data_IF_736560183609
#
_entry.id   IF_736560183609
#
_cell.length_a   1.000
_cell.length_b   1.000
_cell.length_c   1.000
_cell.angle_alpha   90.00
_cell.angle_beta   90.00
_cell.angle_gamma   90.00
#
_symmetry.space_group_name_H-M   'P 1'
#
loop_
_entity.id
_entity.type
_entity.pdbx_description
1 polymer ?
#
# COMPACT_ATOMS: atom_id res chain seq x y z
N UNK A 1 16.80 -27.50 -41.92
CA UNK A 1 17.83 -26.24 -42.47
C UNK A 1 16.54 -24.70 -42.14
N UNK A 2 16.47 -24.52 -41.09
CA UNK A 2 15.35 -23.21 -40.33
C UNK A 2 15.52 -21.69 -41.32
N UNK A 3 14.68 -21.13 -42.16
CA UNK A 3 14.79 -20.26 -43.25
C UNK A 3 15.14 -19.05 -41.52
N UNK A 4 16.31 -18.00 -41.77
CA UNK A 4 16.00 -17.18 -41.56
C UNK A 4 14.86 -15.97 -41.33
N UNK A 5 14.41 -15.84 -41.59
CA UNK A 5 13.02 -15.07 -42.09
C UNK A 5 12.10 -15.57 -40.93
N UNK A 6 12.20 -17.02 -40.40
CA UNK A 6 11.44 -17.77 -39.26
C UNK A 6 11.93 -17.47 -37.92
N UNK A 7 13.86 -17.20 -38.29
CA UNK A 7 14.31 -17.25 -36.67
C UNK A 7 14.00 -15.52 -36.57
N UNK A 8 13.98 -14.61 -37.62
CA UNK A 8 13.80 -13.15 -37.19
C UNK A 8 12.23 -12.97 -36.10
N UNK A 9 11.33 -13.45 -37.09
CA UNK A 9 9.91 -13.40 -36.36
C UNK A 9 9.86 -13.80 -35.31
N UNK A 10 10.66 -15.75 -34.70
CA UNK A 10 10.21 -15.73 -33.37
C UNK A 10 11.37 -14.87 -32.24
N UNK A 11 12.57 -14.73 -32.96
CA UNK A 11 13.75 -13.37 -31.97
C UNK A 11 12.54 -12.42 -31.59
N UNK A 12 11.97 -11.72 -32.68
CA UNK A 12 11.03 -10.35 -32.65
C UNK A 12 9.84 -10.76 -31.93
N UNK A 13 9.09 -11.68 -31.60
CA UNK A 13 8.11 -12.23 -30.64
C UNK A 13 8.38 -12.72 -29.30
N UNK A 14 9.80 -13.22 -29.14
CA UNK A 14 10.45 -13.37 -28.12
C UNK A 14 10.93 -12.01 -27.03
N UNK A 15 11.12 -11.17 -27.95
CA UNK A 15 11.80 -9.90 -27.08
C UNK A 15 10.39 -8.47 -27.26
N UNK A 16 9.36 -8.98 -27.81
CA UNK A 16 8.28 -8.33 -27.44
C UNK A 16 7.36 -8.86 -26.03
N UNK A 17 7.45 -9.66 -25.55
CA UNK A 17 6.67 -10.90 -24.51
C UNK A 17 7.61 -10.15 -23.37
N UNK A 18 8.90 -10.16 -23.45
CA UNK A 18 9.64 -8.97 -22.59
C UNK A 18 9.59 -7.92 -22.40
N UNK A 19 9.32 -7.55 -23.29
CA UNK A 19 8.48 -5.50 -22.72
C UNK A 19 7.61 -5.54 -22.04
N UNK A 20 6.58 -6.34 -22.09
CA UNK A 20 5.18 -6.08 -21.37
C UNK A 20 5.16 -6.86 -19.93
N UNK A 21 6.28 -7.55 -19.36
CA UNK A 21 6.37 -7.59 -18.04
C UNK A 21 6.80 -7.12 -17.25
N UNK A 22 7.19 -5.56 -17.61
CA UNK A 22 7.99 -4.76 -16.53
C UNK A 22 7.08 -3.56 -16.16
N UNK A 23 5.73 -3.56 -16.43
CA UNK A 23 4.38 -3.01 -15.51
C UNK A 23 5.01 -3.52 -14.27
N UNK A 24 6.04 -2.84 -13.34
CA UNK A 24 6.11 -2.84 -11.96
C UNK A 24 4.66 -2.16 -11.28
N UNK A 25 4.09 -3.27 -10.76
CA UNK A 25 2.97 -2.42 -9.98
C UNK A 25 3.58 -1.35 -9.26
N UNK A 26 3.65 -0.34 -9.67
CA UNK A 26 3.38 0.75 -8.55
C UNK A 26 3.07 0.11 -6.90
N UNK A 27 3.74 0.27 -6.33
CA UNK A 27 2.85 -0.25 -5.24
C UNK A 27 2.48 1.06 -4.39
N UNK A 28 0.94 1.59 -4.63
CA UNK A 28 0.55 2.50 -4.32
C UNK A 28 1.13 2.57 -2.56
N UNK A 29 2.00 3.61 -2.44
CA UNK A 29 2.22 3.95 -0.71
C UNK A 29 1.07 5.13 -0.15
N UNK A 30 0.12 4.78 -0.77
CA UNK A 30 -1.25 6.21 -0.38
C UNK A 30 -1.89 5.19 0.61
N UNK A 31 -2.45 6.00 1.65
CA UNK A 31 -2.56 5.23 2.60
C UNK A 31 -3.48 6.42 3.68
N UNK A 32 -3.83 6.35 4.74
CA UNK A 32 -4.00 7.03 5.84
C UNK A 32 -3.15 6.98 7.22
N UNK A 33 -2.22 7.80 7.77
CA UNK A 33 -1.59 7.68 9.19
C UNK A 33 -2.37 8.61 10.28
N UNK A 34 -2.37 7.82 11.35
CA UNK A 34 -2.94 8.87 12.37
C UNK A 34 -1.51 9.08 13.34
N UNK A 35 -1.20 10.66 13.46
CA UNK A 35 -0.28 11.43 13.65
C UNK A 35 -1.01 12.54 14.40
N UNK A 36 -0.38 12.55 15.69
CA UNK A 36 -0.79 13.31 16.36
C UNK A 36 -2.57 13.37 17.17
N UNK A 37 -3.44 12.21 16.92
CA UNK A 37 -4.01 12.60 17.49
C UNK A 37 -5.85 12.44 15.60
N UNK A 38 -4.63 13.05 14.88
CA UNK A 38 -5.35 13.50 13.44
C UNK A 38 -4.71 12.45 12.56
N UNK A 39 -5.93 12.56 11.52
CA UNK A 39 -5.94 11.38 10.43
C UNK A 39 -4.96 11.94 9.62
N UNK A 40 -4.28 11.75 8.86
CA UNK A 40 -2.96 12.35 7.59
C UNK A 40 -3.49 11.61 6.44
N UNK A 41 -3.76 12.27 5.54
CA UNK A 41 -3.78 11.12 4.24
C UNK A 41 -1.98 11.13 4.09
N UNK A 42 -1.60 10.34 3.49
CA UNK A 42 -0.42 9.53 2.78
C UNK A 42 -0.47 9.70 1.42
N UNK A 43 0.48 9.88 0.26
CA UNK A 43 0.20 9.65 -1.33
C UNK A 43 2.00 9.90 -1.29
N UNK A 44 2.27 8.61 -2.14
CA UNK A 44 3.72 8.29 -2.20
C UNK A 44 4.56 8.11 -1.12
N UNK A 45 3.90 7.61 -0.03
CA UNK A 45 4.61 7.64 1.02
C UNK A 45 4.78 9.30 1.85
N UNK A 46 4.14 10.14 1.79
CA UNK A 46 4.46 11.47 2.37
C UNK A 46 3.23 11.67 2.56
N UNK A 47 3.21 12.77 3.48
CA UNK A 47 2.00 13.54 4.47
C UNK A 47 1.18 14.27 3.14
N UNK A 48 0.49 13.92 2.79
CA UNK A 48 -0.30 15.33 1.62
C UNK A 48 -1.38 16.41 1.97
N UNK A 49 -2.24 15.32 3.01
CA UNK A 49 -2.97 16.49 3.24
C UNK A 49 -3.91 15.68 5.32
N UNK A 50 -4.33 16.66 5.69
CA UNK A 50 -4.72 16.66 6.90
C UNK A 50 -6.85 15.61 6.34
N UNK A 51 -6.97 14.96 6.86
CA UNK A 51 -8.16 13.81 6.34
C UNK A 51 -9.35 14.86 6.78
N UNK A 52 -10.35 15.52 6.24
CA UNK A 52 -11.73 15.86 6.42
C UNK A 52 -12.95 15.71 6.44
N UNK A 53 -12.91 14.37 5.91
CA UNK A 53 -14.09 13.41 5.27
C UNK A 53 -13.70 12.31 5.85
N UNK A 54 -14.80 11.37 6.25
CA UNK A 54 -14.67 9.53 5.95
C UNK A 54 -14.13 9.40 4.67
N UNK A 55 -13.77 8.18 4.54
CA UNK A 55 -13.00 7.28 3.23
C UNK A 55 -13.35 5.54 3.46
N UNK A 56 -13.91 5.94 2.56
CA UNK A 56 -14.01 4.41 2.24
C UNK A 56 -12.70 3.56 1.46
N UNK A 57 -12.30 3.01 1.95
CA UNK A 57 -11.01 2.20 1.13
C UNK A 57 -11.71 0.66 -0.13
N UNK A 58 -10.86 0.43 -0.91
CA UNK A 58 -11.26 -0.49 -1.52
C UNK A 58 -11.27 -1.70 -1.56
N UNK A 59 -11.01 -2.00 -0.08
CA UNK A 59 -11.83 -3.43 0.74
C UNK A 59 -13.01 -3.30 1.17
N UNK A 60 -14.05 -1.82 0.91
CA UNK A 60 -14.83 -1.45 1.96
C UNK A 60 -14.61 -1.57 3.42
N UNK A 61 -13.16 -1.07 3.79
CA UNK A 61 -13.43 -0.67 4.91
C UNK A 61 -13.56 0.82 4.87
N UNK A 62 -14.51 1.20 5.94
CA UNK A 62 -14.67 2.40 6.56
C UNK A 62 -13.86 3.35 7.06
N UNK A 63 -13.03 4.68 7.23
CA UNK A 63 -12.44 5.26 7.81
C UNK A 63 -12.82 6.68 8.84
N UNK A 64 -13.35 6.66 9.58
CA UNK A 64 -14.09 7.60 10.40
C UNK A 64 -12.78 8.77 10.67
N UNK A 65 -13.32 9.99 10.72
CA UNK A 65 -12.56 11.11 11.49
C UNK A 65 -11.70 10.42 12.58
N UNK A 66 -12.54 10.37 13.32
CA UNK A 66 -12.13 9.64 14.53
C UNK A 66 -10.84 8.89 14.92
N UNK A 67 -10.50 8.22 13.45
CA UNK A 67 -9.66 7.34 13.89
C UNK A 67 -10.10 5.74 13.84
N UNK A 68 -11.45 5.57 14.01
CA UNK A 68 -12.15 4.25 13.94
C UNK A 68 -12.36 4.02 12.53
N UNK A 69 -11.74 2.36 12.54
CA UNK A 69 -12.01 2.00 11.21
C UNK A 69 -13.35 0.94 11.19
N UNK A 70 -14.54 0.74 10.40
CA UNK A 70 -15.27 -0.67 9.93
C UNK A 70 -15.16 -1.28 9.01
N UNK A 71 -14.83 -2.18 9.61
CA UNK A 71 -14.14 -2.92 8.12
C UNK A 71 -15.94 -3.96 7.78
N UNK A 72 -15.97 -4.31 6.22
CA UNK A 72 -16.75 -5.19 5.61
C UNK A 72 -17.27 -5.73 6.66
N UNK A 73 -17.32 -6.84 7.18
CA UNK A 73 -17.62 -7.52 8.53
C UNK A 73 -17.91 -7.08 9.16
N UNK A 74 -18.02 -6.17 9.60
CA UNK A 74 -18.72 -5.29 10.68
C UNK A 74 -17.36 -5.02 11.98
N UNK A 75 -16.36 -5.90 11.90
CA UNK A 75 -15.73 -5.14 12.93
C UNK A 75 -15.20 -3.81 12.95
N UNK A 76 -14.64 -3.43 14.03
CA UNK A 76 -14.40 -2.28 14.00
C UNK A 76 -12.66 -2.23 15.09
N UNK A 77 -11.97 -1.30 14.47
CA UNK A 77 -10.51 -1.21 15.20
C UNK A 77 -10.60 0.09 14.88
N UNK A 78 -9.39 0.33 16.21
CA UNK A 78 -9.07 1.68 16.30
C UNK A 78 -7.81 2.32 15.74
N UNK A 79 -7.87 2.93 14.87
CA UNK A 79 -6.53 3.45 14.27
C UNK A 79 -5.22 4.81 15.45
N UNK A 80 -4.15 3.72 15.73
CA UNK A 80 -3.17 4.25 16.64
C UNK A 80 -2.72 4.91 16.13
N UNK A 81 -1.81 6.20 17.08
CA UNK A 81 -0.63 6.80 16.71
C UNK A 81 0.34 6.05 16.15
N UNK A 82 0.62 6.57 15.22
CA UNK A 82 1.56 5.73 14.21
C UNK A 82 1.65 4.53 13.37
N UNK A 83 0.30 4.14 13.33
CA UNK A 83 0.02 3.15 12.36
C UNK A 83 -0.95 4.21 11.37
N UNK A 84 -0.09 3.06 10.49
CA UNK A 84 -0.78 3.71 8.72
C UNK A 84 -1.91 2.10 8.02
N UNK A 85 -2.62 2.58 7.34
CA UNK A 85 -3.78 1.67 6.62
C UNK A 85 -3.79 2.17 5.48
N UNK A 86 -2.92 0.92 4.46
CA UNK A 86 -2.79 1.72 3.05
C UNK A 86 -4.46 1.44 2.17
N UNK A 87 -4.39 1.71 1.35
CA UNK A 87 -5.47 1.82 0.30
C UNK A 87 -6.33 0.65 -0.29
N UNK A 88 -5.58 -0.51 -0.08
CA UNK A 88 -5.80 -1.97 -0.47
C UNK A 88 -6.68 -2.18 1.12
N UNK A 89 -6.39 -1.53 2.58
CA UNK A 89 -6.50 -2.04 4.15
C UNK A 89 -5.56 -3.33 4.27
N UNK A 90 -4.32 -3.19 3.81
CA UNK A 90 -3.07 -3.64 4.76
C UNK A 90 -2.74 -2.23 5.54
N UNK A 91 -2.83 -2.85 6.84
CA UNK A 91 -2.19 -2.17 7.76
C UNK A 91 -0.56 -2.06 7.73
N UNK A 92 -0.04 -1.05 7.90
CA UNK A 92 1.26 -0.89 8.41
C UNK A 92 1.91 -0.29 9.55
N UNK A 93 2.14 -1.31 10.88
CA UNK A 93 2.51 -0.13 11.66
C UNK A 93 3.87 0.29 11.54
N UNK A 94 4.09 1.52 11.40
CA UNK A 94 5.37 2.20 11.56
C UNK A 94 6.37 1.84 12.78
N UNK A 95 6.85 0.72 12.81
CA UNK A 95 7.80 -0.46 13.65
C UNK A 95 9.46 0.75 13.82
N UNK A 96 9.38 1.96 14.29
CA UNK A 96 9.93 2.47 14.84
C UNK A 96 10.26 2.36 16.58
N UNK A 97 9.69 1.59 16.72
CA UNK A 97 10.35 0.88 18.27
C UNK A 97 9.94 -0.75 18.31
N UNK A 98 10.74 -1.30 17.63
CA UNK A 98 11.24 -2.86 18.24
C UNK A 98 12.54 -2.19 18.84
N UNK A 99 13.05 -1.79 20.08
CA UNK A 99 14.48 -1.70 20.83
C UNK A 99 14.33 -2.85 20.85
N UNK A 100 14.84 -3.72 19.89
CA UNK A 100 15.76 -4.97 20.82
C UNK A 100 16.73 -4.74 21.38
N UNK A 101 17.17 -4.99 22.58
CA UNK A 101 18.32 -4.79 23.46
C UNK A 101 17.82 -4.31 24.89
N UNK A 102 17.11 -5.09 25.89
CA UNK A 102 18.01 -6.58 25.91
C UNK A 102 17.94 -6.70 27.85
N UNK A 103 17.51 -7.94 27.95
CA UNK A 103 16.66 -8.18 29.43
C UNK A 103 18.39 -8.70 30.01
N UNK A 104 18.57 -8.03 31.20
CA UNK A 104 19.58 -8.01 32.11
C UNK A 104 19.14 -7.47 33.52
N UNK A 105 19.42 -8.41 34.30
CA UNK A 105 18.93 -7.97 34.96
C UNK A 105 19.58 -7.33 36.70
#
# INVERSE_FOLDING_TARGET
>A
MMNYKTITILVGLFLFVLFLASSVVAAEKDGIMMKEGKLMRMHDGKEVSRMDREMTLSNGTKIMMSGKMKMKDGNVMQLQEGQTVMLDGMMKEDSKDMKTEGMGK
#
